data_IF_684918719173
#
_entry.id   IF_684918719173
#
_cell.length_a   1.000
_cell.length_b   1.000
_cell.length_c   1.000
_cell.angle_alpha   90.00
_cell.angle_beta   90.00
_cell.angle_gamma   90.00
#
_symmetry.space_group_name_H-M   'P 1'
#
loop_
_entity.id
_entity.type
_entity.pdbx_description
1 polymer ?
#
# COMPACT_ATOMS: atom_id res chain seq x y z
N UNK A 1 2.55 61.93 48.71
CA UNK A 1 1.40 60.78 48.32
C UNK A 1 2.26 59.67 47.71
N UNK A 2 2.50 58.60 48.31
CA UNK A 2 3.21 57.45 47.36
C UNK A 2 2.26 56.45 47.10
N UNK A 3 1.58 56.11 45.98
CA UNK A 3 1.08 54.75 45.65
C UNK A 3 1.65 54.22 44.33
N UNK A 4 2.13 53.37 45.08
CA UNK A 4 3.02 52.32 44.22
C UNK A 4 2.30 51.24 43.50
N UNK A 5 3.00 50.76 42.23
CA UNK A 5 2.34 49.94 41.59
C UNK A 5 3.25 48.76 41.73
N UNK A 6 2.94 48.05 42.52
CA UNK A 6 3.70 45.94 42.50
C UNK A 6 3.41 45.21 41.39
N UNK A 7 4.64 45.05 40.32
CA UNK A 7 4.76 43.92 39.47
C UNK A 7 3.89 42.73 39.84
N UNK A 8 2.48 42.87 38.84
CA UNK A 8 1.86 41.25 39.00
C UNK A 8 2.83 39.74 38.42
N UNK A 9 3.03 39.12 39.14
CA UNK A 9 4.05 37.85 39.08
C UNK A 9 3.45 37.36 37.47
N UNK A 10 4.76 37.02 36.61
CA UNK A 10 4.25 35.61 35.61
C UNK A 10 4.50 34.53 35.71
N UNK A 11 3.21 33.86 36.07
CA UNK A 11 3.05 32.52 36.36
C UNK A 11 3.80 31.99 34.93
N UNK A 12 4.65 30.68 35.39
CA UNK A 12 5.33 30.06 34.22
C UNK A 12 4.17 28.53 34.35
N UNK A 13 3.63 28.95 33.62
CA UNK A 13 2.41 27.16 33.01
C UNK A 13 2.09 27.41 31.57
N UNK A 14 2.86 26.10 30.78
CA UNK A 14 2.93 25.68 30.24
C UNK A 14 3.34 25.08 29.53
N UNK A 15 4.56 24.74 29.50
CA UNK A 15 5.75 24.14 28.79
C UNK A 15 5.11 22.24 28.40
N UNK A 16 4.46 21.91 29.41
CA UNK A 16 3.86 20.02 29.70
C UNK A 16 2.94 20.58 28.36
N UNK A 17 1.83 20.95 28.26
CA UNK A 17 0.74 20.43 27.32
C UNK A 17 1.49 20.97 25.91
N UNK A 18 1.83 22.11 25.60
CA UNK A 18 2.44 22.51 24.52
C UNK A 18 3.35 21.25 23.65
N UNK A 19 3.90 20.71 24.42
CA UNK A 19 5.18 19.86 24.11
C UNK A 19 4.52 18.34 23.69
N UNK A 20 3.51 18.09 24.86
CA UNK A 20 2.12 16.84 24.50
C UNK A 20 1.56 17.16 23.26
N UNK A 21 0.80 18.06 22.71
CA UNK A 21 -0.01 18.14 21.48
C UNK A 21 0.82 18.62 20.39
N UNK A 22 2.24 18.78 20.26
CA UNK A 22 3.18 18.90 19.41
C UNK A 22 3.51 17.45 18.84
N UNK A 23 3.51 16.84 20.30
CA UNK A 23 3.90 15.36 19.97
C UNK A 23 3.17 14.35 19.26
N UNK A 24 1.83 14.86 19.94
CA UNK A 24 0.50 14.19 19.31
C UNK A 24 0.27 14.26 17.99
N UNK A 25 0.21 15.54 17.76
CA UNK A 25 0.42 15.98 16.13
C UNK A 25 1.19 15.56 15.37
N UNK A 26 2.40 15.42 15.83
CA UNK A 26 3.11 15.12 14.97
C UNK A 26 3.16 13.35 14.87
N UNK A 27 2.88 12.73 15.99
CA UNK A 27 2.35 11.21 15.92
C UNK A 27 1.25 11.06 14.52
N UNK A 28 0.18 11.71 14.89
CA UNK A 28 -0.83 11.87 13.77
C UNK A 28 -0.51 12.18 12.53
N UNK A 29 0.70 12.76 12.05
CA UNK A 29 1.29 13.20 11.24
C UNK A 29 1.68 12.25 10.66
N UNK A 30 2.94 11.48 11.10
CA UNK A 30 3.02 10.22 10.61
C UNK A 30 2.51 8.97 10.74
N UNK A 31 1.51 8.77 10.69
CA UNK A 31 0.54 8.05 10.92
C UNK A 31 -0.42 8.32 9.39
N UNK A 32 -0.74 9.79 9.56
CA UNK A 32 -1.42 10.24 8.10
C UNK A 32 -0.37 9.93 6.80
N UNK A 33 1.06 9.85 7.21
CA UNK A 33 2.23 9.57 6.08
C UNK A 33 1.89 8.40 5.90
N UNK A 34 1.93 7.25 6.74
CA UNK A 34 2.35 6.01 6.88
C UNK A 34 0.81 4.69 5.80
N UNK A 35 -0.48 5.90 5.53
CA UNK A 35 -1.23 5.27 5.03
C UNK A 35 -1.60 3.83 5.95
N UNK A 36 -1.92 3.98 7.36
CA UNK A 36 -1.87 3.35 8.16
C UNK A 36 -3.35 1.74 7.67
N UNK A 37 -4.33 3.04 7.02
CA UNK A 37 -5.51 1.71 6.52
C UNK A 37 -4.71 0.83 5.29
N UNK A 38 -3.91 1.15 4.54
CA UNK A 38 -4.21 0.39 3.80
C UNK A 38 -2.56 -0.60 4.14
N UNK A 39 -1.74 -0.20 5.22
CA UNK A 39 -0.99 -1.04 5.46
C UNK A 39 -2.06 -2.51 6.99
N UNK A 40 -3.27 -1.42 7.33
CA UNK A 40 -3.97 -2.65 7.97
C UNK A 40 -4.56 -3.83 6.95
N UNK A 41 -5.11 -3.45 6.03
CA UNK A 41 -5.48 -4.24 5.02
C UNK A 41 -4.87 -5.25 4.26
N UNK A 42 -3.02 -5.19 4.15
CA UNK A 42 -2.33 -5.86 3.82
C UNK A 42 -1.61 -6.77 5.09
N UNK A 43 -2.26 -6.47 6.20
CA UNK A 43 -2.23 -7.24 7.56
C UNK A 43 -3.06 -8.16 7.41
N UNK A 44 -3.93 -7.87 7.12
CA UNK A 44 -5.24 -8.30 6.99
C UNK A 44 -5.12 -9.66 6.29
N UNK A 45 -4.56 -9.15 4.73
CA UNK A 45 -4.90 -10.12 3.61
C UNK A 45 -3.00 -11.17 4.35
N UNK A 46 -2.50 -10.52 4.67
CA UNK A 46 -1.25 -11.92 4.85
C UNK A 46 -2.24 -12.51 6.38
N UNK A 47 -2.99 -12.37 6.85
CA UNK A 47 -3.25 -13.00 8.31
C UNK A 47 -4.37 -14.09 7.49
N UNK A 48 -5.57 -13.84 6.52
CA UNK A 48 -6.20 -14.47 5.73
C UNK A 48 -5.49 -15.22 4.79
N UNK A 49 -4.43 -15.03 4.01
CA UNK A 49 -3.66 -15.57 3.42
C UNK A 49 -3.40 -16.99 4.40
N UNK A 50 -2.67 -16.59 5.40
CA UNK A 50 -2.18 -17.53 5.89
C UNK A 50 -2.99 -18.72 6.75
N UNK A 51 -4.15 -18.61 7.09
CA UNK A 51 -5.37 -19.01 7.46
C UNK A 51 -6.20 -19.99 6.62
N UNK A 52 -6.78 -19.31 5.54
CA UNK A 52 -7.58 -20.08 4.72
C UNK A 52 -6.80 -20.34 2.84
N UNK A 53 -5.61 -19.47 2.75
CA UNK A 53 -5.50 -19.99 1.14
C UNK A 53 -4.11 -20.76 1.47
N UNK A 54 -2.95 -20.75 2.25
CA UNK A 54 -1.93 -21.89 2.25
C UNK A 54 -2.26 -22.80 3.26
N UNK A 55 -3.41 -23.28 2.99
CA UNK A 55 -3.90 -25.00 3.95
C UNK A 55 -4.42 -25.94 2.78
N UNK A 56 -4.46 -27.18 2.91
CA UNK A 56 -4.63 -28.33 2.31
C UNK A 56 -6.49 -28.26 2.06
N UNK A 57 -7.19 -28.12 3.28
CA UNK A 57 -8.69 -28.03 3.57
C UNK A 57 -9.27 -27.58 4.32
N UNK A 58 -8.81 -27.43 5.59
CA UNK A 58 -9.14 -26.95 7.00
C UNK A 58 -9.06 -25.55 7.31
N UNK A 59 -9.42 -24.33 7.56
CA UNK A 59 -8.77 -23.16 7.97
C UNK A 59 -7.94 -23.28 9.36
N UNK A 60 -6.53 -23.03 9.20
CA UNK A 60 -5.53 -23.48 10.40
C UNK A 60 -5.51 -21.84 11.23
N UNK A 61 -6.19 -22.16 12.15
CA UNK A 61 -5.73 -20.54 13.09
C UNK A 61 -4.40 -20.56 14.19
N UNK A 62 -3.57 -21.68 13.72
CA UNK A 62 -2.11 -21.33 14.66
C UNK A 62 -1.50 -19.78 14.45
N UNK A 63 -1.29 -19.57 13.16
CA UNK A 63 -0.39 -18.32 13.04
C UNK A 63 -1.32 -17.11 13.24
N UNK A 64 -2.24 -17.04 13.88
CA UNK A 64 -2.57 -15.98 14.61
C UNK A 64 -2.76 -15.92 16.48
N UNK A 65 -1.79 -16.77 16.96
CA UNK A 65 -1.08 -16.73 17.80
C UNK A 65 -0.01 -17.15 17.87
N UNK A 66 1.12 -17.87 16.49
CA UNK A 66 2.27 -17.83 16.31
C UNK A 66 3.01 -16.94 16.71
N UNK A 67 3.44 -16.09 17.77
CA UNK A 67 4.69 -15.16 17.49
C UNK A 67 5.58 -15.06 16.35
N UNK A 68 6.54 -16.07 15.66
CA UNK A 68 6.88 -15.66 14.42
C UNK A 68 5.98 -15.46 13.61
N UNK A 69 4.78 -15.42 13.42
CA UNK A 69 4.11 -15.10 12.22
C UNK A 69 3.62 -13.79 12.84
N UNK A 70 3.48 -13.18 13.06
CA UNK A 70 3.20 -12.00 14.32
C UNK A 70 4.23 -11.35 14.00
N UNK A 71 5.55 -11.95 13.72
CA UNK A 71 6.97 -11.03 14.22
C UNK A 71 6.84 -10.93 12.14
N UNK A 72 6.42 -11.69 11.14
CA UNK A 72 6.57 -11.08 9.74
C UNK A 72 5.49 -10.17 9.44
N UNK A 73 4.41 -10.36 10.15
CA UNK A 73 3.30 -9.13 9.84
C UNK A 73 3.70 -7.81 10.33
N UNK A 74 4.33 -7.55 11.65
CA UNK A 74 5.10 -6.73 12.26
C UNK A 74 5.98 -6.21 11.14
N UNK A 75 7.05 -6.86 10.92
CA UNK A 75 8.52 -6.64 9.76
C UNK A 75 7.76 -6.04 8.69
N UNK A 76 7.04 -6.73 7.99
CA UNK A 76 6.26 -6.43 7.01
C UNK A 76 5.06 -4.56 6.68
N UNK A 77 4.46 -4.43 8.19
CA UNK A 77 4.24 -2.88 8.69
C UNK A 77 5.36 -2.21 8.50
N UNK A 78 6.87 -2.54 8.90
CA UNK A 78 7.31 -1.18 9.33
C UNK A 78 8.20 -1.36 8.58
N UNK A 79 8.45 -2.16 7.45
CA UNK A 79 9.03 -1.87 5.80
C UNK A 79 8.20 -1.20 4.87
N UNK A 80 7.29 -1.63 4.56
CA UNK A 80 6.12 -0.81 4.00
C UNK A 80 5.85 0.78 4.88
N UNK A 81 5.43 0.72 5.99
CA UNK A 81 5.69 2.08 6.72
C UNK A 81 6.90 3.03 6.07
N UNK A 82 8.25 2.59 6.33
CA UNK A 82 9.43 2.93 5.75
C UNK A 82 9.11 3.35 4.40
N UNK A 83 8.85 2.56 3.86
CA UNK A 83 8.29 2.58 2.02
C UNK A 83 7.33 3.97 2.45
N UNK A 84 6.71 3.74 2.70
CA UNK A 84 5.22 5.19 2.69
C UNK A 84 6.83 6.80 2.81
N UNK A 85 7.20 6.57 3.85
CA UNK A 85 8.27 7.57 4.71
C UNK A 85 9.04 8.06 3.74
N UNK A 86 9.96 6.76 3.38
CA UNK A 86 11.32 7.73 1.92
C UNK A 86 10.48 7.93 0.59
N UNK A 87 8.84 7.66 0.42
CA UNK A 87 8.46 7.64 -1.14
C UNK A 87 7.75 9.47 -0.71
N UNK A 88 7.71 9.89 0.67
CA UNK A 88 7.40 11.31 1.04
C UNK A 88 8.46 11.97 1.29
N UNK A 89 9.69 11.53 1.26
CA UNK A 89 11.31 12.13 1.73
C UNK A 89 10.85 12.69 0.04
N UNK A 90 11.43 11.94 -0.57
CA UNK A 90 11.53 12.53 -2.31
C UNK A 90 10.23 13.23 -2.73
N UNK A 91 9.20 13.51 -2.15
CA UNK A 91 8.61 13.75 -2.61
C UNK A 91 7.84 15.34 -2.05
N UNK A 92 8.73 15.91 -1.17
CA UNK A 92 8.23 16.65 -0.25
C UNK A 92 8.04 18.13 -0.95
N UNK A 93 9.36 17.95 -1.69
CA UNK A 93 9.09 19.58 -2.41
C UNK A 93 7.99 19.81 -3.30
N UNK A 94 7.21 18.57 -3.25
CA UNK A 94 5.87 18.13 -4.66
C UNK A 94 4.80 18.15 -4.37
N UNK A 95 4.88 18.05 -3.03
CA UNK A 95 3.71 17.84 -1.96
C UNK A 95 3.28 19.02 -1.37
N UNK A 96 4.32 19.67 -0.72
CA UNK A 96 4.36 21.21 -0.37
C UNK A 96 3.36 21.98 -1.27
N UNK A 97 3.22 22.07 -2.76
CA UNK A 97 2.32 22.53 -3.95
C UNK A 97 1.40 22.05 -4.02
N UNK A 98 1.67 20.63 -3.99
CA UNK A 98 0.20 19.85 -4.44
C UNK A 98 -0.74 20.05 -3.27
N UNK A 99 -0.84 20.03 -2.04
CA UNK A 99 -1.85 19.99 -0.29
C UNK A 99 -0.96 20.78 0.29
N UNK A 100 -1.05 22.00 0.35
CA UNK A 100 -0.65 23.09 1.02
C UNK A 100 -0.70 22.90 2.46
N UNK A 101 -2.83 22.76 2.80
CA UNK A 101 -2.93 21.72 3.80
C UNK A 101 -2.95 21.16 4.33
N UNK A 102 -2.53 19.96 4.08
CA UNK A 102 -1.46 19.15 4.03
C UNK A 102 -0.64 18.58 4.76
N UNK A 103 0.33 19.19 3.36
CA UNK A 103 1.59 19.17 3.77
C UNK A 103 2.28 20.58 4.56
N UNK A 104 1.48 21.25 5.63
CA UNK A 104 1.75 22.32 6.69
C UNK A 104 1.58 21.13 8.10
N UNK A 105 0.64 20.05 8.15
CA UNK A 105 0.86 18.82 8.90
C UNK A 105 1.76 17.89 9.02
N UNK A 106 2.09 17.52 7.70
CA UNK A 106 2.88 16.79 7.28
C UNK A 106 4.35 16.75 7.20
N UNK A 107 4.98 18.61 7.19
CA UNK A 107 5.72 19.49 6.95
C UNK A 107 6.46 20.13 8.48
N UNK A 108 5.60 19.14 9.54
CA UNK A 108 5.96 19.22 11.08
C UNK A 108 7.02 18.63 11.12
N UNK A 109 7.58 17.63 10.11
CA UNK A 109 8.63 16.59 10.52
C UNK A 109 9.39 17.05 9.40
N UNK A 110 10.72 17.31 10.16
CA UNK A 110 12.25 17.67 9.02
C UNK A 110 12.56 16.49 8.42
N UNK A 111 13.44 16.97 7.39
CA UNK A 111 13.66 15.66 6.78
C UNK A 111 14.71 14.80 7.32
N UNK A 112 15.41 15.80 8.09
CA UNK A 112 16.56 14.67 9.20
C UNK A 112 15.45 13.63 9.90
N UNK A 113 14.87 14.21 10.84
CA UNK A 113 13.98 13.47 10.98
C UNK A 113 13.08 12.18 10.31
N UNK A 114 12.43 12.35 9.25
CA UNK A 114 11.61 11.62 8.35
C UNK A 114 13.02 10.53 7.50
N UNK A 115 14.40 11.03 7.29
CA UNK A 115 14.99 9.81 7.44
C UNK A 115 15.63 9.18 8.63
N UNK A 116 15.48 9.25 9.47
CA UNK A 116 16.09 8.65 10.96
C UNK A 116 14.98 8.26 11.34
N UNK A 117 13.40 8.10 10.96
CA UNK A 117 12.84 7.33 11.04
C UNK A 117 12.50 6.13 10.01
N UNK A 118 12.41 6.46 8.57
CA UNK A 118 12.77 5.69 7.61
C UNK A 118 14.23 4.10 8.13
N UNK A 119 15.00 4.76 8.71
CA UNK A 119 16.36 3.61 8.58
C UNK A 119 16.12 3.13 9.87
N UNK A 120 15.61 3.72 11.15
CA UNK A 120 15.03 3.29 12.24
C UNK A 120 14.25 1.99 12.03
N UNK A 121 12.71 2.27 11.25
CA UNK A 121 11.90 1.35 10.85
C UNK A 121 12.70 0.00 10.26
N UNK A 122 13.07 0.64 9.26
CA UNK A 122 13.65 -0.56 8.17
C UNK A 122 14.98 -1.67 8.91
N UNK A 123 15.64 -0.94 9.81
CA UNK A 123 16.96 -1.81 10.71
C UNK A 123 15.85 -2.69 11.38
N UNK A 124 14.97 -2.13 12.36
CA UNK A 124 14.52 -2.69 13.23
C UNK A 124 13.37 -4.12 12.83
N UNK A 125 12.73 -3.69 11.80
CA UNK A 125 12.07 -4.53 10.58
C UNK A 125 13.06 -6.23 9.94
N UNK A 126 14.43 -5.36 9.63
CA UNK A 126 15.50 -6.61 9.42
C UNK A 126 15.73 -7.42 10.39
N UNK A 127 16.26 -6.65 11.32
CA UNK A 127 16.19 -7.01 12.79
C UNK A 127 15.46 -8.08 13.69
N UNK A 128 14.34 -7.73 13.47
CA UNK A 128 13.40 -8.81 13.65
C UNK A 128 12.85 -9.67 13.23
N UNK A 129 13.23 -9.94 11.77
CA UNK A 129 13.02 -10.73 10.95
C UNK A 129 13.94 -11.65 11.09
N UNK A 130 15.26 -11.30 11.37
CA UNK A 130 16.12 -12.92 12.28
C UNK A 130 15.53 -13.68 13.36
N UNK A 131 14.30 -13.28 13.79
CA UNK A 131 13.96 -13.83 15.13
C UNK A 131 12.74 -14.67 13.86
N UNK A 132 12.15 -14.83 12.78
CA UNK A 132 11.87 -15.51 11.91
C UNK A 132 12.63 -16.54 11.57
N UNK A 133 13.66 -15.66 10.37
CA UNK A 133 14.75 -16.83 9.82
C UNK A 133 15.80 -16.15 8.99
N UNK A 134 16.88 -16.64 8.35
CA UNK A 134 17.64 -16.01 7.86
C UNK A 134 17.47 -15.69 6.08
N UNK A 135 16.43 -16.59 6.07
CA UNK A 135 15.88 -15.89 5.03
C UNK A 135 14.43 -14.79 4.60
N UNK A 136 14.12 -14.65 5.49
CA UNK A 136 13.27 -13.54 6.22
C UNK A 136 14.34 -12.42 6.42
N UNK A 137 15.70 -12.30 6.18
CA UNK A 137 16.32 -11.06 6.41
C UNK A 137 16.38 -10.57 5.27
N UNK A 138 16.84 -11.38 3.94
CA UNK A 138 17.31 -11.70 3.06
C UNK A 138 16.16 -10.78 2.50
N UNK A 139 15.08 -11.30 2.54
CA UNK A 139 13.48 -10.93 1.66
C UNK A 139 13.35 -9.27 2.28
N UNK A 140 13.15 -8.78 3.70
CA UNK A 140 12.99 -7.38 3.94
C UNK A 140 14.55 -6.49 3.54
N UNK A 141 15.38 -6.80 3.57
CA UNK A 141 16.43 -5.91 3.69
C UNK A 141 16.23 -5.95 1.72
N UNK A 142 16.30 -6.97 0.51
CA UNK A 142 15.83 -6.70 -0.71
C UNK A 142 14.51 -5.27 -0.59
N UNK A 143 13.65 -6.13 0.06
CA UNK A 143 12.44 -5.38 -0.16
C UNK A 143 12.39 -4.07 0.35
N UNK A 144 13.13 -3.26 1.48
CA UNK A 144 13.30 -2.19 2.21
C UNK A 144 14.02 -1.53 0.88
N UNK A 145 15.37 -2.13 0.11
CA UNK A 145 15.92 -1.67 -0.80
C UNK A 145 15.16 -1.52 -2.03
N UNK A 146 14.21 -1.90 -2.12
CA UNK A 146 12.88 -2.13 -3.85
C UNK A 146 12.72 -1.14 -3.37
N UNK A 147 12.05 -0.76 -2.54
CA UNK A 147 11.23 0.18 -1.76
C UNK A 147 12.00 1.68 -2.02
N UNK A 148 13.21 1.68 -1.60
CA UNK A 148 13.73 3.31 -1.68
C UNK A 148 14.37 3.01 -2.81
N UNK A 149 14.50 1.93 -4.08
CA UNK A 149 15.36 2.33 -5.25
C UNK A 149 14.07 2.66 -6.28
N UNK A 150 12.49 2.60 -5.56
CA UNK A 150 11.06 2.97 -6.62
C UNK A 150 11.15 4.27 -5.84
N UNK A 151 11.24 4.95 -5.05
CA UNK A 151 11.19 6.11 -4.70
C UNK A 151 12.41 7.38 -4.87
N UNK A 152 13.56 6.26 -5.32
CA UNK A 152 14.54 7.84 -5.42
C UNK A 152 14.63 7.90 -6.91
N UNK A 153 14.55 6.41 -7.96
CA UNK A 153 14.13 6.82 -9.61
C UNK A 153 13.34 6.38 -10.14
N UNK A 154 12.62 5.07 -9.96
CA UNK A 154 11.42 4.13 -11.02
C UNK A 154 10.44 5.07 -11.01
N UNK A 155 9.92 5.87 -9.90
CA UNK A 155 8.91 6.42 -9.54
C UNK A 155 8.89 8.11 -10.72
N UNK A 156 10.15 7.82 -10.91
CA UNK A 156 10.43 9.33 -12.00
C UNK A 156 10.58 8.81 -13.82
N UNK A 157 10.51 8.11 -14.16
CA UNK A 157 10.11 7.07 -15.15
C UNK A 157 8.24 6.63 -15.67
N UNK A 158 7.97 7.19 -16.59
CA UNK A 158 6.29 7.37 -16.46
C UNK A 158 6.10 6.14 -17.31
N UNK A 159 4.78 5.18 -16.90
CA UNK A 159 4.68 3.77 -17.22
C UNK A 159 5.44 2.72 -16.11
N UNK A 160 6.73 3.00 -15.68
CA UNK A 160 7.55 1.93 -15.03
C UNK A 160 7.46 2.33 -13.36
N UNK A 161 6.96 3.89 -13.36
CA UNK A 161 6.16 4.24 -12.04
C UNK A 161 5.62 3.23 -11.57
N UNK A 162 4.16 2.92 -12.19
CA UNK A 162 3.38 2.23 -12.14
C UNK A 162 3.12 1.31 -12.12
N UNK A 163 3.92 0.45 -12.84
CA UNK A 163 4.75 -1.05 -12.97
C UNK A 163 5.33 -1.53 -11.40
N UNK A 164 6.42 -0.44 -11.08
CA UNK A 164 7.04 -0.48 -9.87
C UNK A 164 6.37 -0.43 -8.58
N UNK A 165 5.15 0.72 -8.56
CA UNK A 165 4.47 0.53 -7.48
C UNK A 165 3.47 -0.49 -7.23
N UNK A 166 3.24 -1.22 -8.73
CA UNK A 166 2.07 -2.22 -8.49
C UNK A 166 2.99 -3.46 -7.54
N UNK A 167 4.54 -3.52 -8.45
CA UNK A 167 5.16 -4.87 -7.67
C UNK A 167 5.63 -4.21 -6.23
N UNK A 168 5.85 -3.51 -6.00
CA UNK A 168 6.14 -3.07 -4.54
C UNK A 168 4.67 -3.14 -3.42
N UNK A 169 3.55 -3.30 -3.71
CA UNK A 169 2.01 -3.55 -3.37
C UNK A 169 2.24 -5.07 -3.13
N UNK A 170 2.40 -5.74 -4.16
CA UNK A 170 2.15 -7.17 -4.08
C UNK A 170 3.64 -8.28 -3.11
N UNK A 171 4.94 -7.63 -3.46
CA UNK A 171 5.97 -8.08 -2.60
C UNK A 171 5.74 -8.53 -1.16
N UNK A 172 4.89 -7.71 -0.85
CA UNK A 172 5.00 -8.51 0.76
C UNK A 172 4.05 -9.28 0.99
N UNK A 173 2.97 -9.48 0.68
CA UNK A 173 2.12 -10.52 0.43
C UNK A 173 2.74 -11.58 0.23
N UNK A 174 4.01 -12.27 -0.18
CA UNK A 174 4.52 -13.22 -0.25
C UNK A 174 5.24 -13.77 0.97
N UNK A 175 5.51 -12.84 1.73
CA UNK A 175 6.25 -12.91 3.42
C UNK A 175 5.65 -13.96 3.95
N UNK A 176 4.25 -14.18 3.61
CA UNK A 176 3.59 -15.53 4.47
C UNK A 176 4.43 -16.58 3.94
N UNK A 177 4.63 -16.98 3.36
CA UNK A 177 5.84 -18.12 2.66
C UNK A 177 7.04 -18.31 3.48
N UNK A 178 7.29 -17.60 4.49
CA UNK A 178 8.30 -17.81 5.05
C UNK A 178 7.73 -18.64 6.34
N UNK A 179 6.50 -18.43 6.67
CA UNK A 179 5.98 -19.03 8.06
C UNK A 179 5.11 -20.38 7.15
N UNK A 180 4.67 -20.63 5.93
CA UNK A 180 3.84 -21.49 5.47
C UNK A 180 4.33 -22.80 5.11
N UNK A 181 6.06 -22.65 4.61
CA UNK A 181 7.06 -23.39 3.68
C UNK A 181 6.11 -24.33 2.40
N UNK A 182 5.19 -23.88 1.92
CA UNK A 182 3.98 -24.33 1.16
C UNK A 182 4.06 -23.47 0.17
N UNK A 183 4.54 -23.71 -1.31
CA UNK A 183 4.62 -22.60 -2.59
C UNK A 183 4.14 -24.01 -3.21
N UNK A 184 2.46 -24.18 -3.79
CA UNK A 184 2.22 -24.28 -4.61
C UNK A 184 2.06 -23.31 -5.67
N UNK A 185 3.29 -23.11 -6.75
CA UNK A 185 3.56 -22.03 -7.59
C UNK A 185 2.28 -22.09 -9.05
N UNK A 186 1.65 -23.37 -9.11
CA UNK A 186 0.75 -23.20 -9.83
C UNK A 186 -0.66 -22.66 -9.79
N UNK A 187 -1.26 -22.29 -8.12
CA UNK A 187 -2.27 -21.67 -7.78
C UNK A 187 -1.75 -20.19 -7.40
N UNK A 188 -0.24 -20.23 -6.93
CA UNK A 188 0.11 -19.11 -6.33
C UNK A 188 0.48 -17.84 -7.29
N UNK A 189 1.41 -18.31 -8.89
CA UNK A 189 1.59 -17.28 -9.98
C UNK A 189 0.15 -16.62 -10.62
N UNK A 190 -0.75 -17.45 -10.62
CA UNK A 190 -1.86 -17.20 -11.18
C UNK A 190 -2.85 -15.98 -10.13
N UNK A 191 -2.84 -15.90 -8.62
CA UNK A 191 -3.79 -15.63 -8.34
C UNK A 191 -2.22 -13.92 -7.79
N UNK A 192 -1.24 -14.14 -7.97
CA UNK A 192 0.32 -12.96 -8.01
C UNK A 192 -0.28 -12.28 -9.04
N UNK A 193 -0.40 -12.48 -10.10
CA UNK A 193 -0.50 -11.88 -11.42
C UNK A 193 -1.57 -11.05 -11.37
N UNK A 194 -3.34 -11.65 -11.04
CA UNK A 194 -4.48 -11.21 -10.75
C UNK A 194 -4.59 -9.71 -9.77
N UNK A 195 -3.32 -9.88 -8.80
CA UNK A 195 -3.21 -8.89 -7.93
C UNK A 195 -2.48 -7.43 -8.72
N UNK A 196 -1.54 -8.08 -9.11
CA UNK A 196 -0.05 -7.33 -9.94
C UNK A 196 -1.46 -6.73 -10.47
N UNK A 197 -1.95 -6.87 -12.13
CA UNK A 197 -2.82 -6.14 -12.52
C UNK A 197 -3.97 -5.36 -12.15
N UNK A 198 -4.51 -5.60 -10.84
CA UNK A 198 -5.85 -5.29 -10.35
C UNK A 198 -4.88 -3.88 -9.97
N UNK A 199 -3.91 -3.63 -9.17
CA UNK A 199 -2.73 -2.87 -8.77
C UNK A 199 -2.16 -1.89 -9.48
N UNK A 200 -2.00 -2.54 -10.50
CA UNK A 200 -1.53 -1.91 -11.91
C UNK A 200 -2.28 -0.83 -12.52
N UNK A 201 -3.54 -1.51 -12.79
CA UNK A 201 -5.09 -0.64 -13.41
C UNK A 201 -5.12 0.58 -12.38
N UNK A 202 -5.29 -0.04 -11.16
CA UNK A 202 -5.53 1.13 -9.50
C UNK A 202 -4.36 2.22 -10.08
N UNK A 203 -3.62 1.78 -10.20
CA UNK A 203 -2.41 3.01 -10.33
C UNK A 203 -2.56 3.82 -11.77
N UNK A 204 -2.79 3.36 -12.51
CA UNK A 204 -2.92 3.83 -14.15
C UNK A 204 -4.24 4.85 -13.64
N UNK A 205 -5.29 4.50 -13.76
CA UNK A 205 -6.32 5.11 -13.23
C UNK A 205 -6.36 6.77 -12.30
N UNK A 206 -5.19 6.47 -11.31
CA UNK A 206 -4.80 7.23 -10.23
C UNK A 206 -4.16 8.62 -11.01
N UNK A 207 -3.32 8.33 -12.05
CA UNK A 207 -2.63 8.86 -13.01
C UNK A 207 -3.51 10.16 -13.71
N UNK A 208 -4.21 8.87 -14.30
CA UNK A 208 -5.99 9.32 -15.56
C UNK A 208 -6.43 10.89 -14.67
N UNK A 209 -7.07 10.30 -13.62
CA UNK A 209 -8.10 11.12 -12.70
C UNK A 209 -7.04 12.64 -11.81
N UNK A 210 -5.82 12.38 -11.75
CA UNK A 210 -5.36 13.62 -11.63
C UNK A 210 -4.45 14.76 -12.62
N UNK A 211 -4.52 13.76 -13.49
CA UNK A 211 -4.31 14.72 -15.19
C UNK A 211 -3.97 15.84 -15.08
N UNK A 212 -5.04 16.76 -14.85
CA UNK A 212 -5.34 18.15 -14.42
C UNK A 212 -4.31 18.73 -13.38
N UNK A 213 -4.09 18.33 -12.46
CA UNK A 213 -3.68 18.90 -11.02
C UNK A 213 -1.79 18.52 -11.60
N UNK A 214 -1.88 17.31 -12.04
CA UNK A 214 -0.64 16.83 -12.54
C UNK A 214 0.27 17.55 -13.58
N UNK A 215 -0.62 18.28 -14.45
CA UNK A 215 0.19 19.36 -15.31
C UNK A 215 0.21 20.79 -14.61
N UNK A 216 -0.50 21.39 -13.80
CA UNK A 216 -0.53 22.63 -13.28
C UNK A 216 1.21 22.98 -12.88
N UNK A 217 1.31 21.25 -12.22
CA UNK A 217 2.37 21.43 -10.96
C UNK A 217 3.54 20.66 -11.97
N UNK A 218 3.04 20.35 -13.11
CA UNK A 218 4.97 19.91 -13.75
C UNK A 218 4.91 18.61 -14.11
N UNK A 219 4.23 17.83 -13.13
CA UNK A 219 4.32 16.30 -13.08
C UNK A 219 4.77 15.39 -14.46
N UNK A 220 5.38 14.61 -14.75
CA UNK A 220 5.72 13.66 -15.70
C UNK A 220 5.08 12.45 -15.05
N UNK A 221 3.85 12.58 -15.60
CA UNK A 221 3.04 11.37 -15.11
C UNK A 221 2.53 10.86 -16.78
N UNK A 222 2.18 9.40 -16.66
CA UNK A 222 2.07 9.02 -17.75
C UNK A 222 1.00 9.67 -18.85
N UNK A 223 -0.11 9.89 -18.90
CA UNK A 223 -0.96 11.27 -19.45
C UNK A 223 -0.26 12.40 -20.14
N UNK A 224 0.78 12.89 -19.08
CA UNK A 224 1.44 13.90 -19.66
C UNK A 224 2.47 13.99 -20.91
N UNK A 225 3.19 12.42 -20.25
CA UNK A 225 4.29 12.52 -21.45
C UNK A 225 4.35 11.43 -22.59
N UNK A 226 3.32 10.72 -22.06
CA UNK A 226 2.60 9.84 -23.79
C UNK A 226 1.54 10.36 -24.34
N UNK A 227 0.74 10.84 -23.64
CA UNK A 227 -0.49 11.45 -24.23
C UNK A 227 -1.70 11.02 -23.30
N UNK A 228 -3.23 11.36 -23.44
CA UNK A 228 -4.17 11.00 -22.72
C UNK A 228 -4.40 9.39 -23.48
N UNK A 229 -4.50 9.25 -24.74
CA UNK A 229 -4.70 8.26 -26.00
C UNK A 229 -3.84 6.85 -25.01
N UNK A 230 -2.54 7.11 -24.87
CA UNK A 230 -2.09 6.30 -24.67
C UNK A 230 -1.75 5.44 -23.46
N UNK A 231 -2.00 6.66 -22.67
CA UNK A 231 -2.20 6.07 -21.04
C UNK A 231 -3.75 5.55 -21.11
N UNK A 232 -4.69 6.25 -21.51
CA UNK A 232 -6.01 5.45 -21.44
C UNK A 232 -5.71 3.94 -21.99
N UNK A 233 -4.93 3.64 -23.13
CA UNK A 233 -4.76 2.21 -23.75
C UNK A 233 -4.02 1.36 -22.74
N UNK A 234 -3.07 2.17 -22.15
CA UNK A 234 -2.47 1.18 -20.90
C UNK A 234 -3.52 0.55 -19.48
N UNK A 235 -4.18 1.76 -19.53
CA UNK A 235 -5.14 1.08 -18.46
C UNK A 235 -6.38 -0.04 -18.84
N UNK A 236 -6.67 0.47 -19.90
CA UNK A 236 -7.48 -0.72 -20.59
C UNK A 236 -6.09 -2.04 -20.43
N UNK A 237 -5.64 -2.04 -21.48
CA UNK A 237 -4.94 -3.18 -20.96
C UNK A 237 -4.12 -3.95 -20.01
N UNK A 238 -4.35 -3.08 -18.60
CA UNK A 238 -4.36 -3.75 -17.35
C UNK A 238 -5.39 -4.21 -17.22
N UNK A 239 -6.66 -3.42 -17.25
CA UNK A 239 -7.94 -4.07 -16.73
C UNK A 239 -8.10 -4.95 -17.72
N UNK A 240 -7.66 -5.20 -18.82
CA UNK A 240 -8.09 -6.63 -20.18
C UNK A 240 -7.89 -7.91 -18.63
N UNK A 241 -6.14 -7.67 -18.54
CA UNK A 241 -5.01 -8.17 -18.07
C UNK A 241 -5.63 -8.99 -16.79
N UNK A 242 -6.19 -8.02 -16.02
CA UNK A 242 -6.89 -8.57 -15.27
C UNK A 242 -8.16 -9.40 -14.65
N UNK A 243 -9.20 -8.90 -16.06
CA UNK A 243 -9.87 -9.87 -16.73
C UNK A 243 -9.55 -11.19 -17.03
N UNK A 244 -8.45 -11.26 -17.40
CA UNK A 244 -8.27 -12.81 -17.96
C UNK A 244 -7.32 -13.23 -16.79
N UNK A 245 -6.42 -12.98 -15.95
CA UNK A 245 -6.23 -13.73 -14.53
C UNK A 245 -7.49 -14.01 -13.80
N UNK A 246 -8.33 -13.24 -13.83
CA UNK A 246 -9.52 -13.56 -13.12
C UNK A 246 -10.19 -14.47 -13.17
N UNK A 247 -10.66 -14.94 -15.11
CA UNK A 247 -10.98 -16.19 -15.75
C UNK A 247 -9.98 -17.30 -15.69
N UNK A 248 -8.46 -17.39 -15.38
CA UNK A 248 -7.96 -18.06 -14.97
C UNK A 248 -7.69 -18.54 -13.37
N UNK A 249 -7.83 -17.91 -13.16
CA UNK A 249 -7.51 -18.26 -11.40
C UNK A 249 -9.28 -18.91 -10.87
N UNK A 250 -10.47 -18.37 -11.72
CA UNK A 250 -11.93 -19.50 -11.23
C UNK A 250 -11.62 -20.62 -11.77
N UNK A 251 -11.04 -21.05 -13.07
CA UNK A 251 -10.10 -22.17 -13.18
C UNK A 251 -9.82 -23.29 -12.45
N UNK A 252 -8.77 -22.89 -11.71
CA UNK A 252 -8.01 -23.38 -10.30
C UNK A 252 -8.99 -23.62 -9.54
N UNK A 253 -9.94 -22.77 -8.65
CA UNK A 253 -10.69 -22.23 -7.30
C UNK A 253 -12.46 -22.81 -8.01
N UNK A 254 -12.38 -23.47 -9.18
CA UNK A 254 -14.20 -23.49 -9.19
C UNK A 254 -14.44 -24.72 -8.59
N UNK A 255 -13.47 -25.49 -7.67
CA UNK A 255 -14.13 -26.48 -6.39
C UNK A 255 -14.57 -25.90 -5.34
N UNK A 256 -14.31 -24.37 -5.08
CA UNK A 256 -14.95 -23.83 -3.96
C UNK A 256 -15.70 -22.58 -4.12
N UNK A 257 -16.63 -22.13 -2.94
CA UNK A 257 -16.74 -20.54 -3.22
C UNK A 257 -16.41 -19.42 -3.61
N UNK A 258 -15.12 -19.82 -3.28
CA UNK A 258 -14.54 -18.33 -3.35
C UNK A 258 -14.09 -18.28 -5.18
N UNK A 259 -14.33 -19.06 -5.76
CA UNK A 259 -14.09 -19.22 -7.54
C UNK A 259 -15.27 -17.54 -7.86
N UNK A 260 -16.57 -17.96 -7.61
CA UNK A 260 -17.71 -16.94 -7.46
C UNK A 260 -17.13 -15.59 -7.34
N UNK A 261 -16.13 -14.77 -6.90
CA UNK A 261 -15.23 -13.84 -6.51
C UNK A 261 -14.83 -13.55 -7.83
N UNK A 262 -14.33 -14.17 -8.46
CA UNK A 262 -13.64 -14.31 -9.81
C UNK A 262 -14.26 -14.01 -10.71
N UNK A 263 -15.56 -14.85 -10.65
CA UNK A 263 -16.44 -14.21 -11.85
C UNK A 263 -16.80 -12.87 -11.60
N UNK A 264 -17.59 -12.53 -10.01
CA UNK A 264 -17.80 -11.06 -9.95
C UNK A 264 -16.63 -10.04 -10.52
N UNK A 265 -15.67 -9.89 -10.12
CA UNK A 265 -13.82 -9.43 -10.34
C UNK A 265 -14.19 -9.30 -12.12
N UNK A 266 -14.59 -10.38 -12.71
CA UNK A 266 -14.80 -10.47 -13.71
C UNK A 266 -15.69 -9.46 -14.88
N UNK A 267 -16.85 -9.30 -14.46
CA UNK A 267 -18.25 -8.37 -14.29
C UNK A 267 -17.38 -6.80 -14.09
N UNK A 268 -16.90 -6.39 -12.85
CA UNK A 268 -16.76 -5.23 -12.73
C UNK A 268 -15.27 -5.18 -13.26
N UNK A 269 -14.28 -5.38 -13.71
CA UNK A 269 -13.40 -5.25 -14.54
C UNK A 269 -14.24 -4.89 -16.23
N UNK A 270 -14.76 -5.62 -16.73
CA UNK A 270 -15.80 -5.13 -17.81
C UNK A 270 -16.27 -4.05 -17.98
N UNK A 271 -17.02 -3.64 -16.66
CA UNK A 271 -17.89 -2.53 -16.55
C UNK A 271 -16.89 -1.49 -15.74
N UNK A 272 -15.73 -1.53 -15.51
CA UNK A 272 -14.25 -0.92 -15.64
C UNK A 272 -13.94 -0.22 -16.74
N UNK A 273 -14.04 -1.19 -18.12
CA UNK A 273 -13.17 -0.72 -19.36
C UNK A 273 -14.23 0.22 -20.21
N UNK A 274 -15.38 -0.13 -19.84
CA UNK A 274 -16.79 0.86 -20.22
C UNK A 274 -16.26 2.22 -19.97
N UNK A 275 -16.30 2.14 -18.41
CA UNK A 275 -16.17 3.07 -17.87
C UNK A 275 -15.09 4.25 -18.35
N UNK A 276 -13.88 3.67 -18.31
CA UNK A 276 -12.62 3.96 -19.09
C UNK A 276 -12.75 4.41 -20.09
N UNK A 277 -13.49 4.11 -20.91
CA UNK A 277 -13.81 4.37 -22.66
C UNK A 277 -14.40 5.82 -22.45
N UNK A 278 -15.37 5.76 -21.55
CA UNK A 278 -16.40 7.21 -21.93
C UNK A 278 -15.63 8.30 -20.97
N UNK A 279 -14.64 7.82 -20.27
CA UNK A 279 -13.55 8.89 -19.81
C UNK A 279 -14.36 9.04 -18.29
N UNK A 280 -14.88 8.14 -17.69
CA UNK A 280 -15.47 7.96 -16.09
C UNK A 280 -13.84 7.51 -15.24
N UNK A 281 -12.99 7.85 -15.24
CA UNK A 281 -12.19 6.99 -14.69
C UNK A 281 -12.51 7.23 -13.07
N UNK A 282 -12.38 7.90 -12.32
CA UNK A 282 -13.31 8.04 -10.75
C UNK A 282 -13.80 6.89 -10.06
N UNK A 283 -14.84 6.42 -11.72
CA UNK A 283 -16.07 5.37 -11.47
C UNK A 283 -15.02 3.88 -11.48
N UNK A 284 -14.24 3.86 -12.15
CA UNK A 284 -13.40 2.86 -12.54
C UNK A 284 -12.25 2.47 -11.07
N UNK A 285 -11.73 3.38 -11.22
CA UNK A 285 -10.93 3.25 -9.26
C UNK A 285 -11.45 2.98 -8.24
N UNK A 286 -12.70 4.12 -8.55
CA UNK A 286 -13.61 3.84 -6.76
C UNK A 286 -14.19 2.29 -7.01
N UNK A 287 -14.39 1.28 -8.05
CA UNK A 287 -15.02 0.14 -8.34
C UNK A 287 -13.67 -0.83 -8.24
N UNK A 288 -12.36 -0.48 -8.82
CA UNK A 288 -11.75 -1.58 -8.03
C UNK A 288 -10.91 -1.54 -6.87
N UNK A 289 -11.21 -0.11 -6.31
CA UNK A 289 -11.18 -0.08 -4.91
C UNK A 289 -11.93 -0.83 -3.65
N UNK A 290 -13.16 -0.58 -4.18
CA UNK A 290 -14.16 -1.69 -3.57
C UNK A 290 -14.02 -3.12 -3.85
N UNK A 291 -13.22 -3.51 -5.52
CA UNK A 291 -12.84 -4.62 -5.11
C UNK A 291 -11.89 -5.42 -4.89
N UNK A 292 -10.65 -4.97 -4.71
CA UNK A 292 -10.08 -5.06 -3.47
C UNK A 292 -10.45 -5.63 -2.39
N UNK A 293 -10.91 -4.52 -1.44
CA UNK A 293 -11.92 -4.96 -0.15
C UNK A 293 -12.81 -5.71 0.11
N UNK A 294 -13.48 -6.04 -0.95
CA UNK A 294 -14.65 -7.67 -1.59
C UNK A 294 -13.74 -8.46 -1.14
N UNK A 295 -12.74 -8.67 -2.37
CA UNK A 295 -11.82 -10.02 -2.34
C UNK A 295 -11.10 -10.21 -0.82
N UNK A 296 -10.60 -9.09 -0.56
CA UNK A 296 -9.86 -9.80 0.86
C UNK A 296 -11.89 -10.32 2.01
N UNK A 297 -12.90 -9.72 1.80
CA UNK A 297 -13.54 -10.05 2.38
C UNK A 297 -13.77 -11.51 2.01
N UNK A 298 -13.59 -12.11 0.90
CA UNK A 298 -14.51 -13.25 0.09
C UNK A 298 -13.19 -14.33 0.14
N UNK A 299 -11.89 -13.87 0.72
CA UNK A 299 -10.89 -15.27 1.06
C UNK A 299 -11.19 -16.46 1.79
N UNK A 300 -11.97 -16.31 3.00
CA UNK A 300 -12.50 -17.04 3.74
C UNK A 300 -13.48 -18.12 2.87
N UNK A 301 -14.22 -17.32 2.28
CA UNK A 301 -15.33 -18.40 1.26
C UNK A 301 -14.45 -19.68 0.44
N UNK A 302 -12.93 -19.53 0.32
CA UNK A 302 -11.86 -20.74 0.04
C UNK A 302 -12.12 -21.87 0.23
N UNK A 303 -12.38 -22.27 1.84
CA UNK A 303 -12.33 -23.34 2.66
C UNK A 303 -13.81 -24.20 2.52
N UNK A 304 -14.71 -22.89 2.11
CA UNK A 304 -15.74 -23.80 1.34
C UNK A 304 -16.06 -24.75 0.32
N UNK A 305 -16.18 -25.84 0.05
CA UNK A 305 -16.43 -26.48 -0.97
C UNK A 305 -17.85 -26.89 -1.67
N UNK A 306 -18.24 -26.38 -2.53
CA UNK A 306 -19.29 -26.40 -3.49
C UNK A 306 -19.85 -27.83 -3.86
#
# INVERSE_FOLDING_TARGET
MGSGVTPAGRKPGNGKNRISSSLVIKVIGLLSLTRVYDIALLATAQYFSCIFFFTEKAPDFSCVTDPHFFALVVCTWMTVAGGYIINYFYDKNKDFVNHPHKSSIDGIVSQAMTLRIYLALNFTAVALSLYVSLRSVVFFSGYAFFLWFYSHKLKKIPFVSNVAQAVCAVIPLFAVFFYRKIIDVEVLLPHGFFIFFTLLSLSLLNDMNNQKGDAVFGYRTLPLVLGAGKAKAAAIFSIMAATICSAIVYSFENGNAFAYYFVFAGIVFLSCITAVTIRKYYIAYTMIKALILVGLLWIPLRVWAL
#
